data_IF_242763748993
#
_entry.id   IF_242763748993
#
_cell.length_a   1.000
_cell.length_b   1.000
_cell.length_c   1.000
_cell.angle_alpha   90.00
_cell.angle_beta   90.00
_cell.angle_gamma   90.00
#
_symmetry.space_group_name_H-M   'P 1'
#
loop_
_entity.id
_entity.type
_entity.pdbx_description
1 polymer ?
#
# COMPACT_ATOMS: atom_id res chain seq x y z
N UNK A 1 11.64 -23.82 13.37
CA UNK A 1 11.47 -23.22 11.92
C UNK A 1 10.63 -24.68 11.33
N UNK A 2 9.48 -24.54 11.03
CA UNK A 2 8.28 -25.46 10.89
C UNK A 2 8.62 -25.21 9.03
N UNK A 3 9.55 -26.14 8.50
CA UNK A 3 9.37 -26.55 6.80
C UNK A 3 8.12 -25.96 6.84
N UNK A 4 7.93 -24.99 5.90
CA UNK A 4 6.71 -24.63 4.68
C UNK A 4 6.78 -25.87 3.57
N UNK A 5 5.41 -26.59 4.10
CA UNK A 5 5.16 -27.68 3.21
C UNK A 5 5.23 -27.05 1.77
N UNK A 6 5.43 -28.28 0.95
CA UNK A 6 5.58 -27.70 -0.68
C UNK A 6 4.48 -26.72 -1.00
N UNK A 7 3.27 -27.28 0.06
CA UNK A 7 2.17 -26.75 -0.74
C UNK A 7 2.06 -25.48 -0.50
N UNK A 8 2.65 -24.97 0.82
CA UNK A 8 2.75 -23.63 1.20
C UNK A 8 3.52 -22.91 0.36
N UNK A 9 4.60 -22.80 0.23
CA UNK A 9 5.54 -22.44 -0.88
C UNK A 9 4.74 -22.45 -2.21
N UNK A 10 4.20 -23.50 -3.13
CA UNK A 10 3.88 -23.62 -4.22
C UNK A 10 2.35 -22.27 -4.11
N UNK A 11 1.24 -22.13 -3.08
CA UNK A 11 0.76 -21.69 -3.10
C UNK A 11 1.33 -20.07 -2.53
N UNK A 12 2.31 -19.45 -1.67
CA UNK A 12 2.70 -18.82 -1.67
C UNK A 12 3.11 -18.00 -2.99
N UNK A 13 4.10 -18.68 -3.71
CA UNK A 13 4.57 -18.06 -4.98
C UNK A 13 3.35 -18.08 -6.20
N UNK A 14 2.15 -18.34 -6.23
CA UNK A 14 1.05 -18.36 -7.44
C UNK A 14 0.05 -16.75 -6.97
N UNK A 15 0.05 -16.96 -5.32
CA UNK A 15 -0.51 -15.89 -4.55
C UNK A 15 0.19 -14.12 -5.33
N UNK A 16 1.65 -14.67 -5.15
CA UNK A 16 2.76 -13.33 -5.37
C UNK A 16 2.69 -12.83 -6.42
N UNK A 17 2.67 -14.13 -7.73
CA UNK A 17 2.69 -13.92 -9.41
C UNK A 17 1.35 -13.58 -9.45
N UNK A 18 -0.15 -13.65 -8.91
CA UNK A 18 -1.17 -13.00 -9.47
C UNK A 18 -1.42 -11.59 -8.89
N UNK A 19 -0.71 -11.67 -7.96
CA UNK A 19 -0.69 -10.29 -7.18
C UNK A 19 0.26 -9.43 -8.03
N UNK A 20 0.97 -9.58 -8.50
CA UNK A 20 1.92 -8.92 -8.95
C UNK A 20 1.36 -8.51 -10.45
N UNK A 21 0.69 -9.55 -11.18
CA UNK A 21 -0.11 -9.47 -12.06
C UNK A 21 -0.65 -8.46 -12.38
N UNK A 22 -1.55 -8.63 -11.38
CA UNK A 22 -2.71 -7.20 -10.97
C UNK A 22 -2.41 -6.09 -10.86
N UNK A 23 -1.06 -5.83 -10.23
CA UNK A 23 -0.18 -4.52 -9.93
C UNK A 23 0.53 -4.08 -11.26
N UNK A 24 0.69 -4.83 -12.23
CA UNK A 24 1.17 -4.31 -13.72
C UNK A 24 0.39 -3.87 -14.46
N UNK A 25 -0.99 -4.82 -14.20
CA UNK A 25 -2.05 -3.72 -15.20
C UNK A 25 -2.99 -2.51 -14.43
N UNK A 26 -2.93 -2.60 -12.91
CA UNK A 26 -3.25 -1.73 -12.53
C UNK A 26 -2.69 -0.40 -11.64
N UNK A 27 -1.47 -0.83 -12.04
CA UNK A 27 -0.50 0.31 -11.53
C UNK A 27 -0.05 0.30 -9.63
N UNK A 28 -1.39 -0.33 -9.00
CA UNK A 28 -1.39 -0.79 -7.50
C UNK A 28 -2.01 -1.90 -7.09
N UNK A 29 -1.99 -2.31 -5.95
CA UNK A 29 -3.14 -3.52 -5.37
C UNK A 29 -2.14 -4.55 -4.91
N UNK A 30 -1.31 -5.09 -5.26
CA UNK A 30 -0.64 -6.44 -5.30
C UNK A 30 -0.65 -7.03 -3.79
N UNK A 31 -0.38 -5.78 -2.95
CA UNK A 31 -0.43 -6.24 -1.52
C UNK A 31 -1.98 -6.21 -0.95
N UNK A 32 -3.07 -5.79 -1.52
CA UNK A 32 -4.09 -5.83 -0.95
C UNK A 32 -4.91 -6.89 -1.33
N UNK A 33 -4.27 -7.71 -2.34
CA UNK A 33 -4.46 -8.99 -2.87
C UNK A 33 -3.70 -9.95 -1.82
N UNK A 34 -2.53 -9.91 -2.01
CA UNK A 34 -1.82 -10.94 -1.15
C UNK A 34 -1.63 -11.18 0.08
N UNK A 35 -1.92 -9.88 0.73
CA UNK A 35 -1.87 -9.47 2.27
C UNK A 35 -2.73 -10.70 3.13
N UNK A 36 -4.34 -10.46 2.62
CA UNK A 36 -5.41 -11.23 3.28
C UNK A 36 -4.80 -12.77 2.77
N UNK A 37 -4.42 -13.09 1.61
CA UNK A 37 -4.26 -14.24 1.00
C UNK A 37 -2.94 -15.29 2.50
N UNK A 38 -2.04 -14.44 2.30
CA UNK A 38 -0.92 -14.57 2.98
C UNK A 38 -1.12 -14.58 4.39
N UNK A 39 -1.36 -14.05 4.97
CA UNK A 39 -2.42 -13.89 6.72
C UNK A 39 -2.98 -15.22 6.87
N UNK A 40 -3.81 -16.35 5.96
CA UNK A 40 -3.93 -17.58 6.40
C UNK A 40 -2.90 -18.13 6.75
N UNK A 41 -2.05 -18.07 5.80
CA UNK A 41 -0.92 -19.18 5.77
C UNK A 41 0.34 -18.91 6.61
N UNK A 42 0.64 -17.98 7.06
CA UNK A 42 1.97 -16.98 6.94
C UNK A 42 1.43 -16.31 8.39
N UNK A 43 2.45 -16.01 9.57
CA UNK A 43 2.28 -15.12 10.32
C UNK A 43 2.00 -14.08 9.96
N UNK A 44 0.91 -12.65 10.51
CA UNK A 44 1.27 -11.19 9.71
C UNK A 44 2.30 -10.57 9.56
N UNK A 45 3.65 -10.89 10.56
CA UNK A 45 5.08 -9.82 10.21
C UNK A 45 6.13 -10.75 9.59
N UNK A 46 5.96 -12.19 8.97
CA UNK A 46 6.33 -12.79 8.08
C UNK A 46 5.98 -12.23 6.78
N UNK A 47 4.35 -12.43 6.49
CA UNK A 47 3.89 -11.81 5.17
C UNK A 47 4.21 -10.58 5.49
N UNK A 48 4.12 -9.66 5.60
CA UNK A 48 4.66 -8.17 6.04
C UNK A 48 5.58 -7.93 5.26
N UNK A 49 6.50 -8.56 5.92
CA UNK A 49 8.35 -8.36 5.51
C UNK A 49 8.55 -9.00 4.21
N UNK A 50 8.21 -9.93 3.64
CA UNK A 50 8.34 -10.23 2.68
C UNK A 50 7.81 -9.50 1.50
N UNK A 51 6.25 -9.12 1.68
CA UNK A 51 5.89 -8.28 0.76
C UNK A 51 6.53 -6.98 0.71
N UNK A 52 6.58 -6.51 1.89
CA UNK A 52 7.48 -4.96 1.59
C UNK A 52 8.87 -5.45 0.78
N UNK A 53 9.63 -5.80 1.54
CA UNK A 53 10.61 -6.58 0.31
C UNK A 53 10.65 -6.60 -1.18
N UNK A 54 9.59 -6.97 -1.44
CA UNK A 54 9.39 -7.50 -2.78
C UNK A 54 8.81 -6.37 -3.61
N UNK A 55 7.87 -5.94 -2.45
CA UNK A 55 7.55 -4.49 -3.05
C UNK A 55 8.54 -3.39 -3.32
N UNK A 56 9.59 -3.14 -2.53
CA UNK A 56 10.60 -2.47 -2.47
C UNK A 56 11.39 -2.51 -3.78
N UNK A 57 11.73 -3.67 -3.88
CA UNK A 57 12.51 -4.20 -4.74
C UNK A 57 12.23 -3.71 -6.26
N UNK A 58 10.86 -4.16 -6.47
CA UNK A 58 9.97 -3.65 -7.89
C UNK A 58 10.12 -2.46 -8.34
N UNK A 59 9.36 -1.89 -6.86
CA UNK A 59 9.78 -0.40 -6.75
C UNK A 59 10.77 0.29 -7.37
N UNK A 60 11.94 0.11 -7.20
CA UNK A 60 13.15 0.56 -7.08
C UNK A 60 13.89 0.40 -9.07
N UNK A 61 13.60 -1.20 -8.87
CA UNK A 61 13.43 -1.35 -10.63
C UNK A 61 12.35 0.05 -11.54
N UNK A 62 11.48 -0.41 -11.60
CA UNK A 62 10.05 0.71 -11.71
C UNK A 62 10.84 1.99 -11.93
N UNK A 63 11.40 2.71 -10.84
CA UNK A 63 11.59 3.94 -10.25
C UNK A 63 12.94 4.43 -11.84
N UNK A 64 13.92 3.15 -11.26
CA UNK A 64 14.91 3.47 -12.33
C UNK A 64 14.61 3.38 -14.05
N UNK A 65 13.58 2.94 -14.04
CA UNK A 65 12.85 3.00 -15.66
C UNK A 65 12.26 4.18 -16.43
N UNK A 66 11.67 4.71 -15.22
CA UNK A 66 10.96 6.13 -14.95
C UNK A 66 11.30 7.56 -14.46
N UNK A 67 12.64 7.10 -14.27
CA UNK A 67 13.05 8.35 -13.60
C UNK A 67 12.82 10.20 -13.72
N UNK A 68 12.83 9.99 -15.62
CA UNK A 68 12.54 11.29 -16.00
C UNK A 68 10.91 11.66 -15.29
N UNK A 69 9.92 10.86 -15.43
CA UNK A 69 8.44 11.41 -15.70
C UNK A 69 8.09 11.43 -13.64
N UNK A 70 8.85 10.86 -13.22
CA UNK A 70 8.58 11.15 -11.28
C UNK A 70 8.33 12.32 -11.38
N UNK A 71 7.14 12.92 -10.60
CA UNK A 71 6.63 13.86 -9.57
C UNK A 71 7.64 14.18 -8.57
N UNK A 72 9.13 14.65 -8.61
CA UNK A 72 9.93 14.30 -7.57
C UNK A 72 9.02 15.43 -6.34
N UNK A 73 9.24 16.99 -6.92
CA UNK A 73 8.43 17.12 -5.49
C UNK A 73 6.96 16.87 -5.04
N UNK A 74 6.09 16.24 -5.29
CA UNK A 74 5.13 15.60 -4.95
C UNK A 74 5.43 14.32 -3.91
N UNK A 75 6.36 13.96 -5.14
CA UNK A 75 7.06 12.39 -3.99
C UNK A 75 8.01 12.97 -2.62
N UNK A 76 8.58 13.68 -2.72
CA UNK A 76 9.11 14.35 -1.52
C UNK A 76 8.05 15.11 -0.82
N UNK A 77 7.02 15.45 -1.06
CA UNK A 77 6.46 15.93 0.40
C UNK A 77 5.64 14.83 0.55
N UNK A 78 5.42 13.72 -0.04
CA UNK A 78 4.51 12.60 0.42
C UNK A 78 5.34 11.54 1.18
N UNK A 79 6.90 11.42 0.60
CA UNK A 79 7.72 10.80 1.51
C UNK A 79 8.42 11.33 3.19
N UNK A 80 8.16 12.78 2.84
CA UNK A 80 8.25 13.12 4.50
C UNK A 80 7.00 12.92 5.13
N UNK A 81 5.92 13.07 4.94
CA UNK A 81 4.83 12.57 6.05
C UNK A 81 4.89 11.62 6.52
N UNK A 82 5.38 10.61 4.83
CA UNK A 82 4.84 8.77 5.12
C UNK A 82 6.33 8.51 6.07
N UNK A 83 7.35 9.44 5.95
CA UNK A 83 8.37 8.82 7.28
C UNK A 83 7.56 9.11 8.71
N UNK A 84 7.12 10.03 8.88
CA UNK A 84 6.49 10.30 10.07
C UNK A 84 5.21 9.50 10.68
N UNK A 85 4.39 8.83 9.54
CA UNK A 85 3.54 7.87 9.54
C UNK A 85 4.08 6.51 9.59
N UNK A 86 5.04 6.01 8.91
CA UNK A 86 6.07 4.85 9.58
C UNK A 86 6.71 4.97 10.92
N UNK A 87 6.92 6.33 11.78
CA UNK A 87 7.07 6.27 12.72
C UNK A 87 6.20 5.66 13.69
N UNK A 88 5.26 6.31 13.57
CA UNK A 88 3.94 6.19 14.52
C UNK A 88 3.45 4.63 13.94
N UNK A 89 3.64 4.35 13.18
CA UNK A 89 3.58 2.88 13.00
C UNK A 89 3.74 1.74 13.24
N UNK A 90 5.70 1.83 13.38
CA UNK A 90 6.50 0.52 14.56
C UNK A 90 6.15 1.29 16.13
N UNK A 91 5.59 2.71 16.46
CA UNK A 91 4.73 2.49 17.44
C UNK A 91 3.51 1.56 17.79
N UNK A 92 2.78 1.67 16.93
CA UNK A 92 1.31 1.06 17.13
C UNK A 92 1.57 -0.53 17.01
N UNK A 93 2.87 -0.91 15.66
CA UNK A 93 2.47 -2.48 16.10
C UNK A 93 3.33 -2.82 17.15
N UNK A 94 4.04 -2.33 18.15
CA UNK A 94 4.80 -2.63 19.19
C UNK A 94 3.37 -3.39 20.31
N UNK A 95 2.18 -2.54 19.99
CA UNK A 95 1.10 -2.80 21.16
C UNK A 95 -0.14 -3.73 20.94
N UNK A 96 0.19 -3.85 19.28
CA UNK A 96 -0.65 -4.82 18.89
C UNK A 96 0.06 -6.31 18.67
N UNK A 97 -1.17 -7.40 18.80
CA UNK A 97 -1.03 -8.64 18.73
C UNK A 97 -1.53 -8.79 17.66
N UNK A 98 -0.73 -10.60 17.11
CA UNK A 98 -1.05 -10.87 15.63
C UNK A 98 -2.71 -10.74 15.82
N UNK A 99 -3.53 -11.04 16.37
CA UNK A 99 -4.77 -11.33 16.23
C UNK A 99 -5.35 -9.63 16.01
N UNK A 100 -5.34 -8.73 16.58
CA UNK A 100 -5.51 -7.11 16.38
C UNK A 100 -4.71 -6.71 15.01
N UNK A 101 -3.71 -7.22 14.70
CA UNK A 101 -3.18 -6.62 13.40
C UNK A 101 -4.51 -7.63 12.22
N UNK A 102 -4.25 -8.84 12.52
CA UNK A 102 -5.47 -9.28 11.33
C UNK A 102 -6.90 -8.29 11.59
N UNK A 103 -7.68 -8.28 12.58
CA UNK A 103 -8.77 -7.68 12.56
C UNK A 103 -8.52 -6.34 11.48
N UNK A 104 -7.38 -5.72 12.45
CA UNK A 104 -7.31 -4.10 11.68
C UNK A 104 -6.96 -4.27 10.29
N UNK A 105 -6.25 -5.35 9.94
CA UNK A 105 -6.21 -5.42 8.04
C UNK A 105 -8.08 -5.34 7.58
N UNK A 106 -8.65 -6.44 8.04
CA UNK A 106 -10.01 -6.53 7.92
C UNK A 106 -10.98 -5.96 7.76
N UNK A 107 -10.63 -4.74 8.80
CA UNK A 107 -11.67 -3.38 8.93
C UNK A 107 -10.98 -2.82 8.12
N UNK A 108 -9.56 -2.66 7.56
CA UNK A 108 -9.47 -1.25 6.85
C UNK A 108 -9.54 -1.81 5.54
N UNK A 109 -9.50 -3.21 5.11
CA UNK A 109 -9.93 -3.59 3.43
C UNK A 109 -11.77 -3.25 3.47
N UNK A 110 -12.38 -3.63 4.28
CA UNK A 110 -14.08 -3.52 4.12
C UNK A 110 -14.07 -1.50 3.86
N UNK A 111 -13.57 -0.90 5.06
CA UNK A 111 -13.29 0.14 4.74
C UNK A 111 -13.33 1.20 3.45
N UNK A 112 -11.77 0.47 3.09
CA UNK A 112 -11.17 0.86 1.68
C UNK A 112 -12.00 0.63 0.77
N UNK A 113 -12.63 -0.69 0.39
CA UNK A 113 -14.05 -0.49 -0.75
C UNK A 113 -15.16 -0.25 -0.68
N UNK A 114 -15.91 0.30 0.66
CA UNK A 114 -16.76 0.90 0.21
C UNK A 114 -16.31 2.53 -0.12
N UNK A 115 -15.27 2.54 0.43
CA UNK A 115 -14.85 4.17 -0.23
C UNK A 115 -14.60 3.93 -1.36
N UNK A 116 -13.86 2.75 -1.94
CA UNK A 116 -13.20 2.72 -3.56
C UNK A 116 -14.79 2.49 -4.64
N UNK A 117 -15.61 1.37 -4.03
CA UNK A 117 -17.20 1.84 -4.51
C UNK A 117 -18.11 2.63 -4.59
N UNK A 118 -17.65 3.90 -3.19
CA UNK A 118 -18.11 5.17 -3.16
C UNK A 118 -18.05 6.32 -3.95
N UNK A 119 -16.72 5.93 -4.55
CA UNK A 119 -15.86 7.22 -5.23
C UNK A 119 -15.32 6.49 -6.85
N UNK A 120 -15.99 5.47 -6.79
CA UNK A 120 -15.43 5.02 -8.43
C UNK A 120 -16.60 5.54 -9.41
N UNK A 121 -17.30 6.82 -9.19
CA UNK A 121 -18.03 7.56 -9.88
C UNK A 121 -17.56 8.90 -9.74
N UNK A 122 -17.14 9.35 -8.69
CA UNK A 122 -17.03 10.83 -8.07
C UNK A 122 -15.61 11.35 -8.37
N UNK A 123 -15.53 12.17 -9.65
CA UNK A 123 -14.65 13.32 -10.00
C UNK A 123 -14.51 14.47 -9.25
N UNK A 124 -14.12 13.96 -7.34
CA UNK A 124 -14.09 15.33 -6.73
C UNK A 124 -13.53 16.10 -6.71
N UNK A 125 -12.66 17.42 -7.79
CA UNK A 125 -11.30 18.23 -7.31
C UNK A 125 -11.13 18.91 -5.95
N UNK A 126 -10.10 18.66 -5.07
CA UNK A 126 -9.84 19.62 -4.15
C UNK A 126 -9.49 20.68 -3.88
N UNK A 127 -10.34 21.89 -3.60
CA UNK A 127 -9.25 23.30 -3.69
C UNK A 127 -8.07 23.42 -3.54
N UNK A 128 -7.40 24.19 -3.71
CA UNK A 128 -5.91 24.48 -3.91
C UNK A 128 -5.75 24.70 -2.27
N UNK A 129 -6.69 24.76 -1.54
CA UNK A 129 -6.11 25.55 0.10
C UNK A 129 -5.86 23.74 0.66
N UNK A 130 -6.84 23.14 0.37
CA UNK A 130 -6.62 21.51 0.95
C UNK A 130 -5.68 20.59 0.47
N UNK A 131 -4.89 20.98 -0.58
CA UNK A 131 -3.88 20.16 -1.28
C UNK A 131 -2.54 19.57 0.18
N UNK A 132 -2.51 20.56 0.43
CA UNK A 132 -1.25 19.90 1.63
C UNK A 132 -1.79 19.66 2.94
N UNK A 133 -2.90 19.76 2.99
CA UNK A 133 -3.29 19.20 4.00
C UNK A 133 -3.88 17.15 3.99
N UNK A 134 -4.36 17.34 2.66
CA UNK A 134 -4.50 16.14 2.11
C UNK A 134 -3.22 15.44 1.48
N UNK A 135 -2.01 16.16 0.98
CA UNK A 135 -0.56 15.37 0.97
C UNK A 135 0.00 14.84 2.26
N UNK A 136 -0.69 15.90 3.54
CA UNK A 136 0.01 15.02 4.88
C UNK A 136 -0.93 13.76 5.62
N UNK A 137 -2.18 14.28 5.51
CA UNK A 137 -2.53 12.74 6.05
C UNK A 137 -2.90 11.79 5.08
N UNK A 138 -2.70 11.93 3.22
CA UNK A 138 -2.29 10.71 2.81
C UNK A 138 -1.28 10.06 2.72
N UNK A 139 -0.19 10.77 2.90
CA UNK A 139 1.18 10.52 3.44
C UNK A 139 1.39 10.29 4.64
N UNK A 140 0.93 10.23 6.00
CA UNK A 140 0.58 10.17 7.38
C UNK A 140 0.06 8.37 7.32
N UNK A 141 -1.24 8.28 7.05
CA UNK A 141 -2.24 7.62 6.36
C UNK A 141 -1.50 6.31 5.93
N UNK A 142 -0.85 6.32 4.77
CA UNK A 142 0.06 5.61 3.78
C UNK A 142 0.90 4.95 4.63
N UNK A 143 1.72 5.76 4.99
CA UNK A 143 2.96 5.39 6.17
C UNK A 143 2.60 4.62 6.82
N UNK A 144 1.65 4.86 7.47
CA UNK A 144 1.07 4.32 9.16
C UNK A 144 0.92 2.79 8.59
N UNK A 145 -0.58 2.55 7.55
CA UNK A 145 -0.93 1.48 7.00
C UNK A 145 0.53 0.75 6.34
N UNK A 146 0.80 1.21 5.77
CA UNK A 146 1.97 0.23 5.18
C UNK A 146 3.02 -0.46 6.12
N UNK A 147 3.54 0.40 7.08
CA UNK A 147 4.08 -0.27 8.23
C UNK A 147 2.89 -1.42 8.65
N UNK A 148 1.79 -0.95 9.26
CA UNK A 148 1.24 -2.11 9.48
C UNK A 148 1.12 -3.57 8.86
N UNK A 149 0.65 -3.47 7.70
CA UNK A 149 0.08 -4.26 6.46
C UNK A 149 1.04 -4.58 5.33
N UNK A 150 2.56 -3.97 5.49
CA UNK A 150 3.41 -4.24 4.58
C UNK A 150 3.69 -3.70 2.96
N UNK A 151 2.34 -2.72 2.65
CA UNK A 151 1.73 -1.51 1.23
C UNK A 151 0.28 -1.19 1.49
N UNK A 152 -0.16 -0.55 2.44
CA UNK A 152 -1.20 -0.17 2.22
C UNK A 152 -1.21 1.05 1.85
N UNK A 153 -0.07 1.51 1.17
CA UNK A 153 0.32 3.21 0.36
C UNK A 153 -0.59 3.04 -0.75
N UNK A 154 -0.61 2.20 -1.95
CA UNK A 154 -1.33 2.60 -2.95
C UNK A 154 -2.73 2.82 -3.30
N UNK A 155 -3.44 2.31 -2.78
CA UNK A 155 -4.75 2.87 -2.30
C UNK A 155 -5.22 4.44 -1.92
N UNK A 156 -4.59 4.75 -0.84
CA UNK A 156 -4.45 5.97 -0.38
C UNK A 156 -3.65 6.68 -1.21
N UNK A 157 -2.79 7.06 -1.83
CA UNK A 157 -2.34 7.65 -3.24
C UNK A 157 -3.05 7.89 -4.17
N UNK A 158 -3.82 7.05 -4.64
CA UNK A 158 -4.77 7.03 -5.23
C UNK A 158 -5.68 7.63 -4.93
N UNK A 159 -6.12 8.05 -3.84
CA UNK A 159 -7.34 9.02 -3.06
C UNK A 159 -6.62 10.47 -3.42
N UNK A 160 -5.34 10.47 -2.88
CA UNK A 160 -4.51 11.95 -3.25
C UNK A 160 -4.15 12.53 -4.88
N UNK A 161 -3.70 11.60 -6.11
CA UNK A 161 -3.60 11.53 -7.27
C UNK A 161 -5.14 11.95 -8.04
N UNK A 162 -5.90 11.19 -7.31
CA UNK A 162 -7.63 11.86 -8.34
C UNK A 162 -7.68 12.78 -7.96
N UNK A 163 -7.47 13.21 -6.34
CA UNK A 163 -8.15 14.68 -5.90
C UNK A 163 -7.57 15.58 -6.80
N UNK A 164 -6.07 15.66 -7.32
CA UNK A 164 -5.22 16.38 -8.03
C UNK A 164 -5.28 16.36 -9.18
N UNK A 165 -6.20 15.22 -9.53
CA UNK A 165 -6.26 15.64 -11.40
C UNK A 165 -5.06 14.99 -11.44
N UNK A 166 -3.98 14.92 -11.22
CA UNK A 166 -2.71 14.49 -12.22
C UNK A 166 -3.28 13.33 -13.18
N UNK A 167 -2.68 13.92 -14.41
CA UNK A 167 -2.48 12.72 -15.54
C UNK A 167 -2.52 11.46 -15.03
N UNK A 168 -3.07 10.36 -15.71
CA UNK A 168 -2.84 8.95 -15.47
C UNK A 168 -1.43 8.48 -15.76
N UNK A 169 -0.33 9.12 -16.98
CA UNK A 169 0.70 9.02 -17.38
C UNK A 169 1.86 9.11 -16.23
N UNK A 170 1.45 10.41 -14.59
CA UNK A 170 1.79 10.40 -14.28
C UNK A 170 1.76 9.06 -13.02
N UNK A 171 0.92 8.59 -13.20
CA UNK A 171 0.34 7.35 -11.90
C UNK A 171 1.31 6.50 -12.47
N UNK A 172 1.56 6.14 -13.73
CA UNK A 172 2.15 4.70 -14.06
C UNK A 172 3.76 4.75 -13.82
#
# INVERSE_FOLDING_TARGET
MSSLSLLGVAFFMLVMIGAFAVRSAAGFGAVLIAMPMLAFVLPMSTAVSVTTALTAITSVHQVGRDWRRVAWRHFAIMAFYSAIGIGLGFYVIKMLDEHALRRSLGVFLILYSIYALATAKASRTVSGRWRGALAAGTGMAGGLLGTLFGAGVGPIYVVYFNALRLEKEIFR
#
